data_IF_522822118427
#
_entry.id   IF_522822118427
#
_cell.length_a   1.000
_cell.length_b   1.000
_cell.length_c   1.000
_cell.angle_alpha   90.00
_cell.angle_beta   90.00
_cell.angle_gamma   90.00
#
_symmetry.space_group_name_H-M   'P 1'
#
loop_
_entity.id
_entity.type
_entity.pdbx_description
1 polymer ?
#
# COMPACT_ATOMS: atom_id res chain seq x y z
N UNK A 1 -35.09 14.57 -1.89
CA UNK A 1 -34.63 13.69 -0.52
C UNK A 1 -33.20 13.04 -0.99
N UNK A 2 -32.44 14.27 -0.75
CA UNK A 2 -30.80 13.88 -1.42
C UNK A 2 -29.98 14.11 -0.30
N UNK A 3 -29.47 12.78 -0.40
CA UNK A 3 -27.81 12.69 -0.01
C UNK A 3 -27.15 13.22 1.08
N UNK A 4 -27.24 12.89 2.26
CA UNK A 4 -26.59 13.52 3.28
C UNK A 4 -25.73 12.20 4.36
N UNK A 5 -24.90 12.04 3.91
CA UNK A 5 -24.16 10.95 4.50
C UNK A 5 -22.21 11.04 3.96
N UNK A 6 -21.58 12.58 3.79
CA UNK A 6 -20.46 13.03 4.19
C UNK A 6 -20.36 13.17 5.24
N UNK A 7 -20.40 12.51 5.95
CA UNK A 7 -19.58 12.17 7.45
C UNK A 7 -17.99 12.52 6.82
N UNK A 8 -18.02 14.01 6.87
CA UNK A 8 -16.57 14.59 6.87
C UNK A 8 -16.08 14.33 8.74
N UNK A 9 -16.08 12.98 9.16
CA UNK A 9 -14.62 13.04 10.49
C UNK A 9 -13.31 13.73 10.07
N UNK A 10 -13.22 14.68 10.41
CA UNK A 10 -12.33 15.44 11.28
C UNK A 10 -11.08 15.57 10.51
N UNK A 11 -10.84 15.95 9.70
CA UNK A 11 -9.34 16.80 9.34
C UNK A 11 -8.85 16.97 10.58
N UNK A 12 -7.98 15.86 10.57
CA UNK A 12 -6.36 15.95 11.76
C UNK A 12 -5.27 16.72 10.30
N UNK A 13 -5.30 17.65 10.43
CA UNK A 13 -4.28 18.28 8.76
C UNK A 13 -2.90 17.74 9.03
N UNK A 14 -2.70 16.99 9.92
CA UNK A 14 -1.25 15.93 10.89
C UNK A 14 -1.21 14.81 10.70
N UNK A 15 -0.08 14.90 9.05
CA UNK A 15 -0.27 13.25 8.26
C UNK A 15 -1.25 13.06 7.53
N UNK A 16 -1.91 13.45 6.36
CA UNK A 16 -2.46 12.87 5.37
C UNK A 16 -1.47 11.75 4.54
N UNK A 17 -1.16 10.33 4.78
CA UNK A 17 0.15 9.83 4.55
C UNK A 17 -0.56 9.84 2.59
N UNK A 18 1.16 9.76 1.30
CA UNK A 18 0.82 9.60 0.75
C UNK A 18 -0.53 8.12 0.09
N UNK A 19 -0.12 7.25 0.79
CA UNK A 19 -0.51 6.01 0.97
C UNK A 19 -1.85 5.65 1.50
N UNK A 20 -2.56 6.96 2.28
CA UNK A 20 -3.66 6.57 2.68
C UNK A 20 -4.58 6.54 1.22
N UNK A 21 -5.79 5.44 0.99
CA UNK A 21 -6.70 5.33 0.27
C UNK A 21 -8.06 6.28 0.18
N UNK A 22 -8.34 7.24 -0.26
CA UNK A 22 -10.06 7.89 -0.20
C UNK A 22 -11.05 7.17 -0.01
N UNK A 23 -10.57 5.35 -0.82
CA UNK A 23 -11.78 4.27 -1.05
C UNK A 23 -10.80 3.02 -0.47
N UNK A 24 -11.23 2.71 -0.11
CA UNK A 24 -11.22 1.08 0.10
C UNK A 24 -11.53 0.43 -0.94
N UNK A 25 -10.32 -0.63 -1.27
CA UNK A 25 -10.55 -1.13 -2.89
C UNK A 25 -11.25 -2.58 -2.62
N UNK A 26 -12.36 -2.70 -3.15
CA UNK A 26 -12.79 -3.55 -2.76
C UNK A 26 -12.36 -5.07 -3.44
N UNK A 27 -11.02 -5.29 -3.44
CA UNK A 27 -10.32 -6.36 -3.44
C UNK A 27 -10.01 -6.74 -2.83
N UNK A 28 -9.53 -7.95 -2.49
CA UNK A 28 -8.69 -8.99 -0.88
C UNK A 28 -7.08 -8.40 -1.04
N UNK A 29 -6.54 -7.96 -0.48
CA UNK A 29 -4.96 -8.29 -0.17
C UNK A 29 -4.43 -9.12 -1.26
N UNK A 30 -4.76 -10.75 -0.56
CA UNK A 30 -4.14 -11.49 -1.88
C UNK A 30 -4.93 -11.41 -3.31
N UNK A 31 -5.97 -11.20 -3.60
CA UNK A 31 -6.42 -11.19 -4.97
C UNK A 31 -5.48 -9.96 -5.73
N UNK A 32 -5.04 -9.25 -4.71
CA UNK A 32 -4.21 -7.88 -5.19
C UNK A 32 -3.29 -8.17 -5.36
N UNK A 33 -2.25 -9.01 -4.15
CA UNK A 33 -1.28 -9.25 -4.58
C UNK A 33 -0.77 -10.37 -5.69
N UNK A 34 -1.87 -11.37 -6.09
CA UNK A 34 -2.00 -12.08 -7.06
C UNK A 34 -1.66 -11.39 -8.77
N UNK A 35 -2.83 -9.99 -8.87
CA UNK A 35 -2.52 -9.99 -9.98
C UNK A 35 -1.36 -8.55 -9.83
N UNK A 36 -0.51 -8.67 -8.88
CA UNK A 36 0.83 -7.82 -9.45
C UNK A 36 1.67 -9.06 -9.54
N UNK A 37 1.93 -9.92 -8.96
CA UNK A 37 2.16 -10.99 -9.63
C UNK A 37 2.51 -12.05 -10.82
N UNK A 38 1.07 -11.67 -11.18
CA UNK A 38 0.81 -11.53 -12.77
C UNK A 38 1.22 -10.99 -13.51
N UNK A 39 0.78 -9.34 -13.12
CA UNK A 39 1.26 -8.35 -13.90
C UNK A 39 2.75 -7.33 -14.06
N UNK A 40 3.23 -7.93 -13.02
CA UNK A 40 4.38 -7.17 -12.84
C UNK A 40 6.30 -7.72 -13.23
N UNK A 41 5.44 -9.23 -13.77
CA UNK A 41 6.33 -10.16 -14.29
C UNK A 41 8.35 -9.69 -13.51
N UNK A 42 8.31 -9.54 -12.55
CA UNK A 42 9.28 -9.77 -11.59
C UNK A 42 9.39 -10.76 -10.81
N UNK A 43 10.97 -10.58 -10.65
CA UNK A 43 11.71 -12.20 -9.85
C UNK A 43 10.70 -12.15 -8.93
N UNK A 44 10.18 -13.56 -8.18
CA UNK A 44 10.00 -13.85 -6.89
C UNK A 44 10.94 -13.20 -5.80
N UNK A 45 12.33 -13.10 -5.90
CA UNK A 45 12.89 -12.15 -5.08
C UNK A 45 12.20 -10.57 -4.87
N UNK A 46 11.79 -10.02 -5.51
CA UNK A 46 11.18 -8.87 -5.66
C UNK A 46 10.21 -8.66 -4.58
N UNK A 47 9.68 -9.95 -4.14
CA UNK A 47 8.31 -9.78 -2.94
C UNK A 47 8.98 -9.92 -1.84
N UNK A 48 10.43 -10.78 -1.25
CA UNK A 48 11.11 -10.98 -0.53
C UNK A 48 11.35 -9.43 0.11
N UNK A 49 12.05 -8.87 -0.22
CA UNK A 49 12.28 -7.49 -0.20
C UNK A 49 11.20 -6.58 -0.22
N UNK A 50 10.21 -6.22 -1.03
CA UNK A 50 9.05 -5.42 -0.59
C UNK A 50 8.89 -6.14 0.73
N UNK A 51 8.56 -7.49 0.88
CA UNK A 51 8.02 -7.58 2.59
C UNK A 51 9.01 -6.63 3.77
N UNK A 52 10.14 -6.93 3.20
CA UNK A 52 11.42 -5.95 4.06
C UNK A 52 10.88 -4.63 4.36
N UNK A 53 10.97 -4.23 3.17
CA UNK A 53 10.33 -2.77 3.48
C UNK A 53 9.07 -2.55 3.96
N UNK A 54 8.19 -3.41 3.88
CA UNK A 54 7.15 -3.04 4.00
C UNK A 54 7.26 -3.20 6.07
N UNK A 55 8.01 -4.15 6.27
CA UNK A 55 8.50 -4.41 8.14
C UNK A 55 9.52 -3.17 8.29
N UNK A 56 10.28 -2.52 7.78
CA UNK A 56 11.14 -1.52 8.03
C UNK A 56 10.33 -0.49 8.23
N UNK A 57 8.83 -0.11 7.13
CA UNK A 57 8.26 0.89 7.22
C UNK A 57 7.42 1.22 8.50
N UNK A 58 7.10 -0.24 9.12
CA UNK A 58 6.05 0.05 10.30
C UNK A 58 7.22 0.27 11.40
N UNK A 59 8.30 -0.16 11.25
CA UNK A 59 9.23 -0.03 12.57
C UNK A 59 10.00 1.06 12.70
N UNK A 60 9.66 2.36 11.35
CA UNK A 60 10.67 4.07 11.88
C UNK A 60 9.05 4.62 11.61
N UNK A 61 8.18 3.99 11.46
CA UNK A 61 6.99 5.25 11.21
C UNK A 61 5.84 4.22 12.51
N UNK A 62 6.36 4.51 13.69
CA UNK A 62 4.86 4.22 14.56
C UNK A 62 3.67 4.78 14.44
N UNK A 63 3.78 6.10 14.22
CA UNK A 63 2.30 7.12 14.02
C UNK A 63 1.86 6.56 13.08
N UNK A 64 2.06 5.96 11.89
CA UNK A 64 0.89 5.79 10.85
C UNK A 64 1.49 3.83 10.82
N UNK A 65 0.05 3.18 11.28
CA UNK A 65 -0.31 2.15 11.36
C UNK A 65 -0.76 1.54 9.65
N UNK A 66 -0.48 0.16 9.52
CA UNK A 66 -0.61 -0.52 8.48
C UNK A 66 -2.16 -0.87 8.68
N UNK A 67 -3.09 -0.32 7.73
CA UNK A 67 -4.46 -0.28 7.90
C UNK A 67 -5.02 -0.60 6.31
N UNK A 68 -6.40 -1.29 6.24
CA UNK A 68 -7.02 -1.72 4.67
C UNK A 68 -6.62 -0.36 3.36
N UNK A 69 -7.07 0.72 4.13
CA UNK A 69 -6.79 1.91 3.66
C UNK A 69 -5.50 2.35 2.87
N UNK A 70 -4.43 2.03 3.53
CA UNK A 70 -2.93 2.13 3.08
C UNK A 70 -1.74 0.76 2.56
N UNK A 71 -2.77 -0.66 2.98
CA UNK A 71 -1.51 -1.09 2.53
C UNK A 71 -1.79 -1.85 1.04
N UNK A 72 -2.90 -1.31 0.13
CA UNK A 72 -2.82 -1.78 -0.97
C UNK A 72 -1.77 -0.85 -2.13
N UNK A 73 -1.68 0.26 -1.49
CA UNK A 73 -0.89 1.56 -2.06
C UNK A 73 1.02 1.37 -1.61
N UNK A 74 0.82 0.45 -0.42
CA UNK A 74 1.98 0.69 0.27
C UNK A 74 2.59 -0.88 -0.46
N UNK A 75 2.16 -1.82 -0.90
CA UNK A 75 2.73 -2.82 -1.16
C UNK A 75 3.16 -3.19 -2.54
N UNK A 76 1.74 -2.07 -3.53
CA UNK A 76 2.55 -2.05 -4.97
C UNK A 76 3.67 -1.04 -4.91
N UNK A 77 3.81 -0.69 -3.94
CA UNK A 77 4.94 0.53 -4.29
C UNK A 77 6.25 0.16 -3.64
N UNK A 78 6.18 -1.08 -2.83
CA UNK A 78 7.16 -1.65 -2.40
C UNK A 78 7.90 -3.25 -2.99
N UNK A 79 6.57 -3.27 -4.04
CA UNK A 79 7.09 -4.38 -5.20
C UNK A 79 7.68 -3.78 -5.96
N UNK A 80 7.35 -2.38 -6.58
CA UNK A 80 7.82 -1.53 -7.59
C UNK A 80 9.55 -0.86 -7.26
N UNK A 81 9.64 -0.76 -5.98
CA UNK A 81 10.42 -0.29 -5.66
C UNK A 81 11.81 -1.51 -6.05
N UNK A 82 10.98 -2.71 -5.50
CA UNK A 82 11.84 -3.54 -5.35
C UNK A 82 12.27 -4.46 -6.48
N UNK A 83 10.90 -4.08 -7.79
CA UNK A 83 11.87 -4.92 -9.02
C UNK A 83 12.59 -3.86 -9.53
N UNK A 84 12.42 -2.52 -9.61
CA UNK A 84 13.78 -1.62 -9.75
C UNK A 84 14.81 -2.26 -9.55
N UNK A 85 15.06 -2.17 -7.99
CA UNK A 85 16.30 -2.31 -7.64
C UNK A 85 17.05 -3.79 -8.49
N UNK A 86 15.95 -4.15 -8.13
CA UNK A 86 16.15 -6.11 -8.69
C UNK A 86 16.95 -6.06 -10.23
N UNK A 87 15.73 -5.58 -10.69
CA UNK A 87 15.48 -5.78 -12.42
C UNK A 87 17.46 -4.94 -13.14
N UNK A 88 17.66 -3.75 -12.32
CA UNK A 88 18.43 -2.79 -12.88
C UNK A 88 19.83 -3.55 -12.45
N UNK A 89 20.02 -4.61 -11.48
CA UNK A 89 21.21 -5.24 -11.10
C UNK A 89 21.50 -6.02 -12.37
#
# INVERSE_FOLDING_TARGET
MADSNDLNCLFDPKKISAFHGLTRPNISIQSYLERIFKYANCSPSCFVVAYVYLDRFVQRQPSLPINSFNIHRLLITSVMVAAKFMDDM
#
